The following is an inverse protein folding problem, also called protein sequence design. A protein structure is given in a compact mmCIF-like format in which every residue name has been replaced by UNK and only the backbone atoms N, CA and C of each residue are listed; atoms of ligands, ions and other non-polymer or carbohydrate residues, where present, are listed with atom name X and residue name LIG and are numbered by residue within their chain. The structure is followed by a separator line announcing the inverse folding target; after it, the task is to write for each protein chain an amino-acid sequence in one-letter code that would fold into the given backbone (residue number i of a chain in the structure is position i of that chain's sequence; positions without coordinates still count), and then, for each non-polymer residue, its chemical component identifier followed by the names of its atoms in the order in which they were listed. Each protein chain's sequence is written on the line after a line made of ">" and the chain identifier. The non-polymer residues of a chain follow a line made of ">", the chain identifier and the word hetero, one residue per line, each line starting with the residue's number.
data_IF_176715709528
#
_entry.id   IF_176715709528
#
_cell.length_a   1.000
_cell.length_b   1.000
_cell.length_c   1.000
_cell.angle_alpha   90.00
_cell.angle_beta   90.00
_cell.angle_gamma   90.00
#
_symmetry.space_group_name_H-M   'P 1'
#
loop_
_entity.id
_entity.type
_entity.pdbx_description
1 polymer ?
#
# COMPACT_ATOMS: atom_id res chain seq x y z
N UNK A 1 -0.17 20.51 -4.63
CA UNK A 1 -1.16 20.45 -3.80
C UNK A 1 -1.32 19.75 -2.77
N UNK A 2 -1.68 20.22 -1.71
CA UNK A 2 -1.15 19.41 -0.51
C UNK A 2 -2.81 18.85 -0.26
N UNK A 3 -2.79 17.66 0.53
CA UNK A 3 -3.88 17.45 1.45
C UNK A 3 -3.86 17.71 2.74
N UNK A 4 -4.86 17.64 3.95
CA UNK A 4 -4.95 17.16 5.26
C UNK A 4 -4.54 15.62 5.58
N UNK A 5 -3.81 15.86 6.42
CA UNK A 5 -2.88 14.41 7.02
C UNK A 5 -4.26 13.24 7.55
N UNK A 6 -5.32 13.90 8.22
CA UNK A 6 -6.74 13.16 8.23
C UNK A 6 -6.86 12.41 7.25
N UNK A 7 -7.25 13.36 6.23
CA UNK A 7 -7.62 12.97 5.52
C UNK A 7 -7.13 12.23 4.09
N UNK A 8 -5.73 12.36 4.19
CA UNK A 8 -5.17 11.18 3.48
C UNK A 8 -4.91 9.80 4.37
N UNK A 9 -5.00 9.55 5.72
CA UNK A 9 -5.22 8.35 6.17
C UNK A 9 -6.58 7.64 6.09
N UNK A 10 -7.60 8.64 5.83
CA UNK A 10 -8.89 8.00 5.42
C UNK A 10 -9.22 7.19 4.09
N UNK A 11 -8.03 7.77 3.15
CA UNK A 11 -8.38 7.21 1.65
C UNK A 11 -7.22 6.32 1.51
N UNK A 12 -6.35 6.21 2.28
CA UNK A 12 -5.04 5.44 1.60
C UNK A 12 -4.27 4.71 2.71
N UNK A 13 -5.23 4.94 5.00
CA UNK A 13 -4.34 4.38 5.30
C UNK A 13 -3.35 5.28 6.61
N UNK A 14 -2.39 5.20 7.47
CA UNK A 14 -1.94 5.97 8.24
C UNK A 14 -0.26 5.96 7.40
N UNK A 15 0.46 6.71 7.33
CA UNK A 15 1.87 6.85 6.59
C UNK A 15 2.76 7.36 7.76
N UNK A 16 4.04 7.46 7.18
CA UNK A 16 5.28 7.63 8.37
C UNK A 16 5.07 8.69 9.19
N UNK A 17 5.29 8.21 10.44
CA UNK A 17 5.09 8.87 11.80
C UNK A 17 3.78 8.77 12.49
N UNK A 18 2.93 8.16 11.81
CA UNK A 18 1.36 7.72 11.68
C UNK A 18 1.54 6.44 13.45
N UNK A 19 0.41 6.33 14.19
CA UNK A 19 0.38 5.88 14.98
C UNK A 19 -1.14 4.98 15.46
N UNK A 20 -0.82 3.90 15.55
CA UNK A 20 -2.43 2.61 15.52
C UNK A 20 -1.95 1.97 16.48
N UNK A 21 -3.07 1.63 17.48
CA UNK A 21 -3.30 0.94 18.28
C UNK A 21 -4.01 -0.63 17.97
N UNK A 22 -3.52 -1.37 18.54
CA UNK A 22 -3.83 -2.48 18.57
C UNK A 22 -4.94 -3.02 19.23
N UNK A 23 -6.22 -3.27 18.68
CA UNK A 23 -6.88 -3.80 19.30
C UNK A 23 -7.59 -2.25 20.22
N UNK A 24 -7.99 -3.03 21.73
CA UNK A 24 -8.18 -2.62 22.85
C UNK A 24 -7.15 -2.28 23.87
N UNK A 25 -6.42 -3.17 23.59
CA UNK A 25 -4.74 -2.94 24.37
C UNK A 25 -4.32 -1.34 24.56
N UNK A 26 -3.57 -1.24 25.28
CA UNK A 26 -2.31 -0.01 25.23
C UNK A 26 -1.10 -0.08 23.95
N UNK A 27 -0.72 -1.26 23.64
CA UNK A 27 0.14 -0.96 22.85
C UNK A 27 -0.33 -0.10 21.61
N UNK A 28 0.81 0.68 21.13
CA UNK A 28 0.43 1.64 20.00
C UNK A 28 2.01 0.96 19.08
N UNK A 29 1.68 1.00 17.69
CA UNK A 29 2.97 0.85 16.65
C UNK A 29 2.61 2.41 16.10
N UNK A 30 3.72 2.76 15.67
CA UNK A 30 4.60 3.68 14.55
C UNK A 30 4.74 3.15 13.43
N UNK A 31 4.44 4.21 12.22
CA UNK A 31 4.88 4.17 10.84
C UNK A 31 6.23 4.19 10.82
N UNK A 32 7.07 3.57 10.47
CA UNK A 32 8.72 4.05 10.30
C UNK A 32 9.32 4.22 8.87
N UNK A 33 8.30 3.50 8.14
CA UNK A 33 8.82 3.91 6.80
C UNK A 33 7.20 3.74 5.96
N UNK A 34 7.07 4.39 4.57
CA UNK A 34 6.47 4.23 3.87
C UNK A 34 7.19 4.18 2.52
N UNK A 35 6.44 3.00 1.51
CA UNK A 35 7.26 2.65 0.58
C UNK A 35 6.74 3.67 -0.73
N UNK A 36 5.39 4.33 -0.74
CA UNK A 36 4.74 5.02 -1.81
C UNK A 36 5.79 6.25 -1.86
N UNK A 37 4.74 6.55 -2.94
CA UNK A 37 5.12 8.14 -3.86
C UNK A 37 3.76 8.67 -3.35
N UNK A 38 4.07 9.82 -2.62
CA UNK A 38 2.66 10.69 -2.13
C UNK A 38 2.37 11.18 -4.22
N UNK A 39 0.70 10.85 -4.23
CA UNK A 39 0.25 11.06 -4.99
C UNK A 39 -0.20 10.26 -6.28
N UNK A 40 0.68 9.06 -5.97
CA UNK A 40 0.72 8.01 -6.68
C UNK A 40 0.18 6.72 -6.77
N UNK A 41 -0.88 6.93 -5.07
CA UNK A 41 -1.06 5.72 -4.55
C UNK A 41 -1.69 4.99 -5.11
N UNK A 42 -1.69 3.80 -5.39
CA UNK A 42 -2.20 2.58 -5.85
C UNK A 42 -4.11 2.36 -5.72
N UNK A 43 -5.14 2.55 -6.06
CA UNK A 43 -6.52 2.10 -5.71
C UNK A 43 -7.13 1.56 -6.72
N UNK A 44 -7.84 0.46 -6.25
CA UNK A 44 -8.55 0.04 -7.36
C UNK A 44 -9.62 0.59 -6.79
N UNK A 45 -10.89 0.79 -8.10
CA UNK A 45 -12.50 1.23 -7.94
C UNK A 45 -12.99 1.93 -9.37
N UNK A 46 -13.82 2.31 -9.19
CA UNK A 46 -14.69 3.21 -10.12
C UNK A 46 -13.98 4.66 -10.58
N UNK A 47 -13.51 4.99 -11.30
CA UNK A 47 -12.98 6.09 -11.54
C UNK A 47 -11.39 6.54 -10.61
N UNK A 48 -10.61 5.16 -10.14
CA UNK A 48 -9.58 5.13 -9.84
C UNK A 48 -8.22 5.01 -9.98
N UNK A 49 -7.16 5.10 -9.83
CA UNK A 49 -5.91 4.74 -10.00
C UNK A 49 -5.27 3.50 -11.29
N UNK A 50 -6.09 2.33 -10.01
CA UNK A 50 -5.77 1.01 -11.16
C UNK A 50 -6.38 0.59 -11.89
N UNK A 51 -6.07 1.34 -13.36
CA UNK A 51 -7.44 1.25 -14.51
C UNK A 51 -6.32 1.35 -15.44
N UNK A 52 -7.07 0.16 -16.54
CA UNK A 52 -5.93 -0.11 -18.19
C UNK A 52 -5.21 1.42 -18.66
N UNK A 53 -3.87 1.29 -18.96
CA UNK A 53 -3.41 2.43 -19.26
C UNK A 53 -2.81 3.32 -18.26
N UNK A 54 -3.46 3.26 -17.10
CA UNK A 54 -2.86 3.89 -15.80
C UNK A 54 -1.80 3.56 -14.85
N UNK A 55 -2.05 3.05 -13.29
CA UNK A 55 -1.44 2.38 -12.79
C UNK A 55 -1.53 0.73 -13.00
N UNK A 56 -2.40 0.28 -14.23
CA UNK A 56 -2.08 -0.78 -14.69
C UNK A 56 -1.69 -1.11 -15.93
N UNK A 57 -0.82 -1.72 -16.06
CA UNK A 57 -0.19 -1.85 -17.71
C UNK A 57 -0.78 -2.65 -18.23
N UNK A 58 -1.52 -2.36 -19.33
CA UNK A 58 -2.26 -3.19 -20.55
C UNK A 58 -1.25 -3.88 -21.32
N UNK A 59 -0.02 -3.89 -21.88
CA UNK A 59 1.09 -4.61 -22.44
C UNK A 59 1.67 -5.73 -22.42
N UNK A 60 2.42 -5.78 -20.92
CA UNK A 60 2.86 -6.49 -20.09
C UNK A 60 1.85 -8.16 -19.88
N UNK A 61 2.72 -9.03 -20.08
CA UNK A 61 1.95 -10.38 -19.63
C UNK A 61 2.29 -10.77 -18.24
N UNK A 62 1.73 -12.32 -18.04
CA UNK A 62 2.54 -12.37 -16.66
C UNK A 62 3.41 -13.03 -16.39
N UNK A 63 4.53 -13.68 -17.63
CA UNK A 63 5.22 -13.98 -17.50
C UNK A 63 6.76 -13.01 -17.50
N UNK A 64 6.35 -11.26 -17.67
CA UNK A 64 7.32 -10.46 -17.91
C UNK A 64 7.23 -9.84 -16.18
N UNK A 65 6.81 -10.51 -15.31
CA UNK A 65 6.57 -9.75 -14.03
C UNK A 65 5.99 -9.59 -12.93
N UNK A 66 4.46 -9.31 -14.03
CA UNK A 66 3.06 -9.04 -13.38
C UNK A 66 2.50 -9.82 -12.25
N UNK A 67 2.46 -9.28 -10.68
CA UNK A 67 1.30 -10.18 -9.46
C UNK A 67 0.50 -10.03 -9.94
N UNK A 68 0.31 -11.57 -9.75
CA UNK A 68 -1.11 -12.11 -9.96
C UNK A 68 -2.31 -11.74 -8.86
N UNK A 69 -1.65 -10.91 -7.93
CA UNK A 69 -2.60 -10.17 -6.47
C UNK A 69 -1.72 -8.76 -6.05
N UNK A 70 -2.35 -7.83 -5.70
CA UNK A 70 -1.82 -6.29 -5.24
C UNK A 70 -2.48 -6.53 -3.96
N UNK A 71 -2.12 -6.39 -2.83
CA UNK A 71 -2.44 -5.62 -1.39
C UNK A 71 -2.05 -4.33 -1.43
N UNK A 72 -2.85 -3.48 -1.63
CA UNK A 72 -2.62 -2.11 -1.70
C UNK A 72 -2.70 -1.02 -0.47
N UNK A 73 -1.80 -0.56 0.07
CA UNK A 73 -1.57 0.45 1.00
C UNK A 73 -1.21 -0.51 2.11
N UNK A 74 -1.03 -1.13 2.66
CA UNK A 74 -1.14 -2.11 3.42
C UNK A 74 0.04 -1.86 4.98
N UNK A 75 -0.68 -1.57 5.79
CA UNK A 75 0.08 -1.61 7.17
C UNK A 75 0.85 -2.93 7.55
N UNK A 76 2.46 -3.18 7.08
CA UNK A 76 3.08 -4.12 7.83
C UNK A 76 3.46 -3.94 8.95
N UNK A 77 3.15 -5.01 9.72
CA UNK A 77 3.94 -5.40 10.85
C UNK A 77 4.53 -6.88 10.82
N UNK A 78 5.55 -6.95 10.98
CA UNK A 78 6.43 -7.98 10.89
C UNK A 78 8.09 -7.87 11.34
N UNK A 79 8.42 -8.84 11.94
CA UNK A 79 9.90 -8.66 12.53
C UNK A 79 11.00 -8.18 11.59
N UNK A 80 10.84 -7.67 10.69
CA UNK A 80 11.41 -6.77 9.86
C UNK A 80 11.75 -5.49 10.21
N UNK A 81 10.42 -5.13 10.88
CA UNK A 81 9.80 -3.79 10.81
C UNK A 81 8.48 -3.27 10.71
N UNK A 82 8.04 -1.79 10.63
CA UNK A 82 6.52 -1.72 10.80
C UNK A 82 6.34 -0.68 10.32
N UNK A 83 6.29 -0.52 8.46
CA UNK A 83 5.95 0.34 7.04
C UNK A 83 4.87 -0.39 6.98
N UNK A 84 4.42 1.02 5.45
CA UNK A 84 3.50 0.89 4.50
C UNK A 84 4.49 0.69 3.04
N UNK A 85 3.57 -0.44 2.64
CA UNK A 85 3.78 -1.33 1.44
C UNK A 85 2.93 -1.25 0.59
N UNK A 86 2.70 -1.33 -0.85
CA UNK A 86 1.97 -2.77 -1.43
C UNK A 86 2.52 -3.74 -1.65
N UNK A 87 1.99 -4.36 -1.29
CA UNK A 87 2.56 -5.94 -1.19
C UNK A 87 1.99 -6.89 -2.55
N UNK A 88 2.99 -7.23 -3.54
CA UNK A 88 2.89 -8.19 -4.98
C UNK A 88 2.98 -9.58 -4.19
N UNK A 89 1.79 -10.52 -4.63
CA UNK A 89 1.75 -12.11 -5.01
C UNK A 89 2.08 -12.07 -6.46
N UNK A 90 2.89 -13.29 -6.45
CA UNK A 90 2.76 -13.96 -7.42
C UNK A 90 2.77 -15.71 -7.53
N UNK A 91 2.30 -16.79 -8.08
CA UNK A 91 2.52 -18.00 -7.72
C UNK A 91 2.71 -18.71 -6.20
N UNK A 92 1.66 -18.23 -5.83
CA UNK A 92 1.44 -18.18 -4.38
C UNK A 92 2.69 -17.49 -3.07
N UNK A 93 4.21 -16.53 -3.42
CA UNK A 93 4.95 -16.21 -2.82
C UNK A 93 4.31 -14.59 -3.04
N UNK A 94 5.44 -13.86 -1.75
CA UNK A 94 5.37 -12.79 -1.82
C UNK A 94 6.54 -12.33 -2.80
N UNK A 95 6.74 -11.35 -3.52
CA UNK A 95 7.59 -10.93 -4.87
C UNK A 95 7.97 -9.52 -4.45
N UNK A 96 7.61 -8.73 -3.19
CA UNK A 96 8.19 -8.15 -3.35
C UNK A 96 7.34 -6.63 -2.11
N UNK A 97 7.88 -5.49 -1.58
CA UNK A 97 7.29 -4.42 -0.91
C UNK A 97 8.02 -3.10 -1.29
#
# INVERSE_FOLDING_TARGET
>A
MKISHNKYASLYGPTTGDRVRLADTSLIIEVEKDYTSYGDEAVFGGGKVIREGMGMNPLLTRDEGVPDLVLTNALILDSTGIYKADIGVRGYRCTGW
#
